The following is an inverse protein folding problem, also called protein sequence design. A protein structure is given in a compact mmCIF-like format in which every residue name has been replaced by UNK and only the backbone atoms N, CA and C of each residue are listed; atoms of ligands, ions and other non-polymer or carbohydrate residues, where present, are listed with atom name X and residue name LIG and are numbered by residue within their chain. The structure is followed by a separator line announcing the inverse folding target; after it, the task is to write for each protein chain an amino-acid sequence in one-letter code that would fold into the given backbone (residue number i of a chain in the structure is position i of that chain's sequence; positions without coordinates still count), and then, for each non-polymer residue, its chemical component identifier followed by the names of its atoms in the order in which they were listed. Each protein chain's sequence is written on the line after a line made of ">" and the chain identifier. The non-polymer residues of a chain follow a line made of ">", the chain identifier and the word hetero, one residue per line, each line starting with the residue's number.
data_IF_964308555462
#
_entry.id   IF_964308555462
#
_cell.length_a   1.000
_cell.length_b   1.000
_cell.length_c   1.000
_cell.angle_alpha   90.00
_cell.angle_beta   90.00
_cell.angle_gamma   90.00
#
_symmetry.space_group_name_H-M   'P 1'
#
loop_
_entity.id
_entity.type
_entity.pdbx_description
1 polymer ?
#
# COMPACT_ATOMS: atom_id res chain seq x y z
N UNK A 1 42.98 -83.52 10.31
CA UNK A 1 42.26 -82.18 9.88
C UNK A 1 40.91 -82.24 9.56
N UNK A 2 39.89 -82.67 9.46
CA UNK A 2 38.15 -82.73 9.70
C UNK A 2 37.86 -82.13 10.55
N UNK A 3 38.68 -82.36 12.04
CA UNK A 3 37.87 -81.48 13.58
C UNK A 3 38.22 -80.37 13.28
N UNK A 4 39.39 -80.13 12.68
CA UNK A 4 39.63 -78.40 12.63
C UNK A 4 38.65 -77.35 11.82
N UNK A 5 38.19 -78.35 10.38
CA UNK A 5 37.36 -77.48 9.44
C UNK A 5 36.19 -76.96 9.96
N UNK A 6 35.85 -78.31 11.08
CA UNK A 6 34.20 -77.95 11.08
C UNK A 6 34.31 -77.21 12.54
N UNK A 7 35.19 -77.02 13.24
CA UNK A 7 34.96 -75.92 14.19
C UNK A 7 35.18 -74.53 13.54
N UNK A 8 35.86 -74.14 12.31
CA UNK A 8 36.18 -72.97 11.80
C UNK A 8 34.80 -72.84 11.03
N UNK A 9 33.89 -73.42 10.70
CA UNK A 9 32.71 -73.36 9.67
C UNK A 9 31.99 -73.67 10.87
N UNK A 10 31.88 -73.81 12.18
CA UNK A 10 30.80 -73.29 12.91
C UNK A 10 30.88 -72.30 13.63
N UNK A 11 32.33 -71.53 13.68
CA UNK A 11 32.35 -70.17 14.34
C UNK A 11 32.51 -69.20 13.30
N UNK A 12 32.29 -69.47 11.75
CA UNK A 12 31.95 -68.50 10.66
C UNK A 12 30.75 -68.43 10.91
N UNK A 13 29.91 -69.20 10.64
CA UNK A 13 28.16 -69.29 10.75
C UNK A 13 27.44 -69.01 12.39
N UNK A 14 28.21 -68.62 13.36
CA UNK A 14 27.96 -68.36 14.47
C UNK A 14 28.43 -66.47 14.41
N UNK A 15 29.53 -66.49 13.71
CA UNK A 15 29.67 -64.41 13.17
C UNK A 15 28.62 -64.19 12.27
N UNK A 16 28.29 -64.99 11.45
CA UNK A 16 27.77 -64.22 9.97
C UNK A 16 25.97 -64.08 11.00
N UNK A 17 25.57 -65.20 11.87
CA UNK A 17 24.51 -64.89 12.49
C UNK A 17 24.77 -64.10 13.55
N UNK A 18 25.36 -63.33 14.27
CA UNK A 18 25.66 -61.84 14.76
C UNK A 18 25.46 -60.82 14.06
N UNK A 19 26.45 -60.79 13.07
CA UNK A 19 26.49 -59.56 12.12
C UNK A 19 25.15 -59.25 11.22
N UNK A 20 24.21 -60.37 10.81
CA UNK A 20 23.12 -60.29 10.72
C UNK A 20 21.92 -59.90 11.94
N UNK A 21 22.02 -59.92 13.02
CA UNK A 21 21.39 -59.55 14.22
C UNK A 21 21.68 -58.20 14.35
N UNK A 22 23.18 -57.98 14.13
CA UNK A 22 23.37 -56.29 14.43
C UNK A 22 22.68 -55.38 13.53
N UNK A 23 22.61 -56.22 11.83
CA UNK A 23 22.12 -54.76 10.96
C UNK A 23 20.85 -55.19 11.20
N UNK A 24 20.12 -55.80 11.60
CA UNK A 24 18.06 -55.64 12.23
C UNK A 24 18.21 -55.33 12.86
N UNK A 25 19.07 -54.98 14.16
CA UNK A 25 18.53 -54.05 14.81
C UNK A 25 18.43 -52.64 14.46
N UNK A 26 19.82 -52.19 13.42
CA UNK A 26 20.14 -50.61 13.15
C UNK A 26 19.04 -50.38 11.96
N UNK A 27 18.53 -51.21 11.16
CA UNK A 27 17.79 -50.91 10.50
C UNK A 27 16.36 -51.03 10.90
N UNK A 28 16.06 -51.56 12.38
CA UNK A 28 14.94 -51.61 13.47
C UNK A 28 14.82 -49.99 13.81
N UNK A 29 16.07 -49.73 14.51
CA UNK A 29 16.40 -48.10 14.84
C UNK A 29 15.93 -47.09 13.56
N UNK A 30 16.43 -47.17 12.76
CA UNK A 30 15.96 -45.92 11.71
C UNK A 30 15.06 -46.24 10.75
N UNK A 31 14.01 -47.08 11.42
CA UNK A 31 12.33 -47.66 11.04
C UNK A 31 11.72 -46.38 12.45
N UNK A 32 12.19 -47.00 13.44
CA UNK A 32 11.61 -46.34 14.18
C UNK A 32 11.94 -45.00 14.35
N UNK A 33 13.02 -44.58 14.20
CA UNK A 33 13.30 -43.07 14.18
C UNK A 33 12.55 -41.97 12.82
N UNK A 34 12.33 -42.69 11.59
CA UNK A 34 11.72 -42.07 10.16
C UNK A 34 10.18 -42.63 10.68
N UNK A 35 9.78 -43.72 11.42
CA UNK A 35 8.19 -43.23 12.13
C UNK A 35 8.01 -42.16 12.99
N UNK A 36 8.81 -42.10 13.74
CA UNK A 36 8.34 -40.50 14.73
C UNK A 36 8.73 -39.08 13.81
N UNK A 37 9.63 -39.36 13.39
CA UNK A 37 9.96 -38.09 12.08
C UNK A 37 8.53 -37.61 11.47
N UNK A 38 8.17 -38.94 10.47
CA UNK A 38 6.68 -38.71 9.87
C UNK A 38 5.49 -38.55 10.91
N UNK A 39 5.94 -39.31 11.96
CA UNK A 39 4.73 -38.39 12.94
C UNK A 39 4.72 -37.03 13.54
N UNK A 40 5.87 -36.69 13.73
CA UNK A 40 6.37 -35.08 13.67
C UNK A 40 5.93 -34.07 12.56
N UNK A 41 6.22 -34.33 11.44
CA UNK A 41 6.15 -33.60 10.03
C UNK A 41 4.08 -33.97 10.02
N UNK A 42 3.41 -35.24 10.04
CA UNK A 42 2.06 -34.82 10.45
C UNK A 42 1.83 -33.82 11.47
N UNK A 43 2.02 -33.79 12.22
CA UNK A 43 1.46 -32.71 13.28
C UNK A 43 1.50 -31.43 13.31
N UNK A 44 3.23 -31.18 12.61
CA UNK A 44 3.39 -30.02 12.18
C UNK A 44 2.57 -29.53 10.78
N UNK A 45 1.93 -30.48 10.39
CA UNK A 45 1.21 -30.07 9.25
C UNK A 45 -0.42 -30.04 9.16
N UNK A 46 -0.36 -30.19 10.24
CA UNK A 46 -2.33 -30.58 10.83
C UNK A 46 -1.96 -28.97 11.68
N UNK A 47 -0.90 -28.49 12.34
CA UNK A 47 -0.97 -27.51 13.10
C UNK A 47 -1.01 -25.95 11.88
N UNK A 48 -0.17 -26.41 11.16
CA UNK A 48 -0.28 -25.18 9.68
C UNK A 48 -1.71 -24.76 9.02
N UNK A 49 -2.31 -26.44 9.05
CA UNK A 49 -3.33 -26.48 8.37
C UNK A 49 -4.25 -25.60 9.39
N UNK A 50 -4.57 -25.79 10.42
CA UNK A 50 -5.24 -24.83 11.37
C UNK A 50 -5.27 -23.26 11.70
N UNK A 51 -3.76 -23.34 11.21
CA UNK A 51 -3.52 -22.10 11.39
C UNK A 51 -4.06 -21.21 10.17
N UNK A 52 -3.83 -22.18 8.81
CA UNK A 52 -4.45 -21.52 7.62
C UNK A 52 -5.88 -21.34 7.38
N UNK A 53 -6.15 -21.81 8.18
CA UNK A 53 -8.05 -21.87 8.37
C UNK A 53 -8.11 -20.72 9.36
N UNK A 54 -7.66 -20.67 10.13
CA UNK A 54 -8.18 -19.09 10.42
C UNK A 54 -7.70 -18.22 10.63
N UNK A 55 -6.81 -18.01 9.90
CA UNK A 55 -6.22 -16.67 8.94
C UNK A 55 -7.53 -16.20 7.45
N UNK A 56 -7.65 -17.50 7.29
CA UNK A 56 -9.07 -17.45 6.23
C UNK A 56 -9.93 -16.86 6.75
N UNK A 57 -10.63 -17.46 8.15
CA UNK A 57 -11.90 -17.15 8.59
C UNK A 57 -11.43 -15.56 8.88
N UNK A 58 -10.20 -15.05 9.22
CA UNK A 58 -9.53 -13.41 9.68
C UNK A 58 -9.92 -12.88 8.52
N UNK A 59 -9.19 -13.12 7.37
CA UNK A 59 -9.76 -12.33 5.52
C UNK A 59 -11.09 -12.44 5.59
N UNK A 60 -11.69 -13.21 5.80
CA UNK A 60 -13.80 -12.55 5.27
C UNK A 60 -13.95 -11.99 6.49
N UNK A 61 -13.53 -11.74 7.75
CA UNK A 61 -14.40 -10.91 8.58
C UNK A 61 -13.92 -9.66 8.19
N UNK A 62 -12.54 -9.54 7.97
CA UNK A 62 -11.68 -7.79 6.91
C UNK A 62 -12.86 -7.86 5.89
N UNK A 63 -12.89 -8.49 5.25
CA UNK A 63 -13.46 -8.16 3.78
C UNK A 63 -15.04 -7.70 3.78
N UNK A 64 -15.51 -8.81 5.18
CA UNK A 64 -17.13 -7.80 5.43
C UNK A 64 -16.73 -7.10 6.28
N UNK A 65 -16.01 -6.90 6.83
CA UNK A 65 -16.03 -4.89 7.66
C UNK A 65 -15.64 -4.05 6.32
N UNK A 66 -14.93 -4.50 5.14
CA UNK A 66 -14.63 -3.51 4.02
C UNK A 66 -15.75 -3.11 3.46
N UNK A 67 -16.50 -4.51 3.18
CA UNK A 67 -17.87 -3.92 2.50
C UNK A 67 -18.60 -3.55 3.35
N UNK A 68 -19.18 -3.59 4.56
CA UNK A 68 -20.06 -2.77 5.49
C UNK A 68 -19.23 -1.19 5.36
N UNK A 69 -17.94 -0.91 5.59
CA UNK A 69 -17.65 0.50 6.03
C UNK A 69 -17.68 1.10 4.43
N UNK A 70 -17.70 0.34 2.81
CA UNK A 70 -17.66 0.94 1.54
C UNK A 70 -19.07 1.26 1.71
N UNK A 71 -20.18 0.54 2.14
CA UNK A 71 -22.03 0.52 1.92
C UNK A 71 -22.26 2.22 3.18
N UNK A 72 -21.67 2.35 4.37
CA UNK A 72 -21.64 3.47 5.14
C UNK A 72 -21.09 5.18 4.58
N UNK A 73 -19.53 4.55 3.82
CA UNK A 73 -19.19 5.66 3.23
C UNK A 73 -20.17 5.93 1.87
N UNK A 74 -20.56 5.47 0.80
CA UNK A 74 -21.07 5.55 -0.07
C UNK A 74 -22.97 6.54 0.46
N UNK A 75 -23.16 6.10 1.50
CA UNK A 75 -24.74 6.30 2.39
C UNK A 75 -24.39 7.82 3.05
N UNK A 76 -23.13 8.63 3.57
CA UNK A 76 -22.75 9.66 4.02
C UNK A 76 -22.75 10.27 2.57
N UNK A 77 -22.08 9.62 1.67
CA UNK A 77 -21.79 10.88 0.17
C UNK A 77 -22.96 11.08 -0.10
N UNK A 78 -23.58 10.03 -0.21
CA UNK A 78 -25.18 10.47 -0.82
C UNK A 78 -25.65 11.63 0.37
N UNK A 79 -25.41 11.66 1.32
CA UNK A 79 -26.66 12.75 2.75
C UNK A 79 -25.67 14.02 2.72
N UNK A 80 -24.20 13.72 2.23
CA UNK A 80 -23.99 15.22 2.00
C UNK A 80 -23.86 15.74 0.72
N UNK A 81 -23.80 14.94 -0.20
CA UNK A 81 -24.53 15.73 -1.49
C UNK A 81 -26.15 16.53 -1.20
N UNK A 82 -27.03 15.50 -0.95
CA UNK A 82 -28.69 16.07 -0.29
C UNK A 82 -28.56 17.32 0.52
N UNK A 83 -27.75 17.11 1.55
CA UNK A 83 -27.06 18.45 2.50
C UNK A 83 -26.85 19.57 1.74
N UNK A 84 -25.81 19.51 0.67
CA UNK A 84 -25.31 20.46 -0.33
C UNK A 84 -26.34 20.70 -1.29
N UNK A 85 -26.94 19.85 -1.67
CA UNK A 85 -27.70 20.87 -2.84
C UNK A 85 -29.29 21.75 -2.05
N UNK A 86 -29.19 21.10 -0.58
CA UNK A 86 -30.66 22.21 -0.34
C UNK A 86 -29.61 23.24 0.52
N UNK A 87 -28.38 23.49 0.54
CA UNK A 87 -27.89 24.38 0.93
C UNK A 87 -27.61 25.50 -0.72
N UNK A 88 -27.20 25.24 -1.07
CA UNK A 88 -27.40 25.79 -2.88
C UNK A 88 -28.74 26.05 -3.16
N UNK A 89 -30.30 25.40 -3.02
CA UNK A 89 -31.33 25.57 -2.74
C UNK A 89 -31.66 27.04 -1.81
N UNK A 90 -31.43 26.77 -0.64
CA UNK A 90 -31.40 27.91 0.23
C UNK A 90 -31.06 28.94 -0.10
N UNK A 91 -29.45 29.07 -0.47
CA UNK A 91 -28.84 30.12 -0.91
C UNK A 91 -29.27 30.95 -2.14
N UNK A 92 -29.79 30.07 -2.97
CA UNK A 92 -31.08 30.91 -4.17
C UNK A 92 -31.80 31.68 -3.66
N UNK A 93 -32.72 30.68 -3.11
CA UNK A 93 -33.79 30.99 -2.37
C UNK A 93 -33.55 32.83 -1.59
N UNK A 94 -32.37 32.72 -0.89
CA UNK A 94 -32.35 34.10 -0.24
C UNK A 94 -31.53 35.65 -1.13
N UNK A 95 -30.48 34.55 -2.29
CA UNK A 95 -30.24 35.75 -3.19
C UNK A 95 -31.39 36.29 -3.93
N UNK A 96 -32.15 35.70 -4.19
CA UNK A 96 -33.50 35.86 -4.85
C UNK A 96 -34.71 36.74 -4.19
N UNK A 97 -34.73 36.43 -2.70
CA UNK A 97 -35.69 37.40 -1.80
C UNK A 97 -34.88 38.44 -1.65
N UNK A 98 -33.56 38.82 -1.80
CA UNK A 98 -32.41 39.67 -1.12
C UNK A 98 -32.60 40.76 -2.72
N UNK A 99 -32.92 40.34 -3.79
CA UNK A 99 -32.72 41.20 -4.97
C UNK A 99 -33.62 42.33 -5.32
N UNK A 100 -33.09 43.86 -5.46
CA UNK A 100 -33.77 44.86 -5.74
C UNK A 100 -34.65 44.15 -6.82
N UNK A 101 -35.72 45.62 -6.65
CA UNK A 101 -37.02 45.57 -7.83
C UNK A 101 -36.02 46.32 -9.04
N UNK A 102 -36.69 45.67 -10.53
CA UNK A 102 -35.83 45.65 -11.91
C UNK A 102 -35.58 47.21 -12.03
N UNK A 103 -35.07 47.51 -12.23
CA UNK A 103 -34.33 48.92 -13.17
C UNK A 103 -34.43 48.96 -14.74
N UNK A 104 -34.77 49.62 -15.13
CA UNK A 104 -35.01 49.37 -16.94
C UNK A 104 -33.73 49.01 -17.54
N UNK A 105 -33.98 48.01 -18.26
CA UNK A 105 -32.82 47.46 -19.19
C UNK A 105 -32.07 48.45 -20.19
N UNK A 106 -30.58 48.41 -19.86
CA UNK A 106 -30.04 48.82 -21.19
C UNK A 106 -29.42 48.03 -21.48
N UNK A 107 -29.75 47.51 -22.80
CA UNK A 107 -29.27 46.23 -23.62
C UNK A 107 -28.22 46.63 -23.88
N UNK A 108 -27.14 45.69 -23.19
CA UNK A 108 -25.54 45.31 -23.49
C UNK A 108 -25.32 43.67 -23.91
N UNK A 109 -25.61 43.30 -25.08
CA UNK A 109 -24.81 41.92 -25.24
C UNK A 109 -24.74 40.71 -24.44
N UNK A 110 -25.18 39.64 -24.87
CA UNK A 110 -25.10 38.10 -23.99
C UNK A 110 -23.37 37.72 -23.90
N UNK A 111 -22.83 38.28 -23.21
CA UNK A 111 -21.55 37.38 -22.79
C UNK A 111 -22.06 36.19 -22.37
N UNK A 112 -22.19 35.05 -22.29
CA UNK A 112 -22.06 33.26 -22.13
C UNK A 112 -21.37 33.31 -20.95
N UNK A 113 -22.02 33.06 -19.56
CA UNK A 113 -21.29 32.87 -18.67
C UNK A 113 -20.81 31.35 -19.08
N UNK A 114 -19.23 31.90 -19.36
CA UNK A 114 -18.39 30.48 -19.33
C UNK A 114 -18.53 30.00 -17.64
N UNK A 115 -19.01 28.65 -17.71
CA UNK A 115 -19.06 28.04 -16.30
C UNK A 115 -17.75 27.16 -15.68
N UNK A 116 -16.89 27.75 -16.14
CA UNK A 116 -15.38 27.60 -16.07
C UNK A 116 -14.71 28.22 -15.68
N UNK A 117 -14.97 29.38 -15.01
CA UNK A 117 -13.96 30.36 -14.15
C UNK A 117 -14.01 29.93 -12.90
N UNK A 118 -13.71 29.24 -12.34
CA UNK A 118 -12.66 29.25 -11.02
C UNK A 118 -12.30 30.14 -11.03
N UNK A 119 -12.61 31.43 -10.04
CA UNK A 119 -11.25 32.32 -9.35
C UNK A 119 -9.83 31.43 -9.23
N UNK A 120 -9.05 31.79 -9.98
CA UNK A 120 -7.46 30.84 -10.08
C UNK A 120 -6.88 31.30 -8.22
N UNK A 121 -7.43 31.79 -7.40
CA UNK A 121 -7.36 32.33 -6.45
C UNK A 121 -7.94 31.68 -5.33
N UNK A 122 -9.30 31.33 -5.62
CA UNK A 122 -9.92 30.25 -4.70
C UNK A 122 -9.15 28.81 -4.72
N UNK A 123 -9.25 28.08 -6.12
CA UNK A 123 -8.51 27.02 -5.67
C UNK A 123 -7.37 27.01 -5.27
N UNK A 124 -6.19 28.19 -4.90
CA UNK A 124 -5.05 28.28 -4.71
C UNK A 124 -5.58 28.22 -3.06
N UNK A 125 -6.12 29.07 -2.64
CA UNK A 125 -6.61 29.22 -1.07
C UNK A 125 -6.87 27.74 -0.77
N UNK A 126 -7.87 27.09 -1.09
CA UNK A 126 -8.08 26.04 -0.42
C UNK A 126 -6.59 24.92 -0.55
N UNK A 127 -5.76 24.62 -1.42
CA UNK A 127 -5.17 24.03 -1.80
C UNK A 127 -3.61 24.80 -0.46
N UNK A 128 -3.70 25.93 -0.14
CA UNK A 128 -2.90 26.57 0.57
C UNK A 128 -3.74 26.02 2.09
N UNK A 129 -4.93 26.14 2.52
CA UNK A 129 -5.45 25.56 3.65
C UNK A 129 -5.08 24.17 3.95
N UNK A 130 -5.28 22.94 3.25
CA UNK A 130 -4.53 21.58 3.23
C UNK A 130 -2.95 21.50 3.40
N UNK A 131 -2.32 22.63 3.05
CA UNK A 131 -0.95 22.85 3.05
C UNK A 131 -0.40 24.24 4.50
N UNK A 132 -1.50 24.21 5.21
CA UNK A 132 -1.21 25.18 6.55
C UNK A 132 -1.70 24.11 7.64
N UNK A 133 -3.04 22.79 7.64
CA UNK A 133 -3.41 21.60 8.11
C UNK A 133 -2.23 20.66 8.08
N UNK A 134 -1.58 20.67 6.66
CA UNK A 134 -0.26 19.57 7.00
C UNK A 134 0.88 20.04 7.92
N UNK A 135 1.52 21.27 7.83
CA UNK A 135 2.59 22.10 8.67
C UNK A 135 1.71 21.96 9.84
N UNK A 136 0.73 22.03 10.31
CA UNK A 136 0.24 22.20 11.79
C UNK A 136 0.35 20.82 12.06
N UNK A 137 0.35 19.78 11.54
CA UNK A 137 0.76 18.18 11.76
C UNK A 137 -0.42 17.92 12.01
N UNK A 138 -1.70 18.47 11.45
CA UNK A 138 -3.22 18.33 11.47
C UNK A 138 -3.18 17.23 10.27
N UNK A 139 -2.49 16.20 10.02
CA UNK A 139 -2.25 15.24 9.26
C UNK A 139 -3.62 14.53 8.19
N UNK A 140 -4.87 14.17 9.57
CA UNK A 140 -6.28 13.69 8.80
C UNK A 140 -6.85 15.19 8.17
N UNK A 141 -6.65 16.16 8.87
CA UNK A 141 -7.73 17.00 8.63
C UNK A 141 -6.82 17.46 6.89
N UNK A 142 -5.35 18.06 6.93
CA UNK A 142 -5.11 17.80 5.56
C UNK A 142 -5.02 17.13 4.60
N UNK A 143 -5.48 15.25 4.76
CA UNK A 143 -6.28 14.81 3.91
C UNK A 143 -7.40 14.96 3.50
N UNK A 144 -8.12 15.23 3.93
CA UNK A 144 -9.50 15.85 3.73
C UNK A 144 -9.91 16.73 3.40
N UNK A 145 -9.06 17.73 2.98
CA UNK A 145 -8.81 19.60 2.62
C UNK A 145 -8.44 18.79 0.86
N UNK A 146 -7.09 17.98 1.12
CA UNK A 146 -6.92 18.03 -0.39
C UNK A 146 -7.30 17.62 -1.11
N UNK A 147 -8.67 16.16 -0.78
CA UNK A 147 -9.22 15.45 -1.30
C UNK A 147 -10.37 16.19 -1.88
N UNK A 148 -10.80 17.57 -0.74
CA UNK A 148 -11.58 17.77 -1.02
C UNK A 148 -11.41 19.06 -2.46
N UNK A 149 -10.28 19.48 -2.70
CA UNK A 149 -9.40 20.73 -3.31
C UNK A 149 -9.76 19.59 -5.05
N UNK A 150 -9.12 18.44 -4.70
CA UNK A 150 -9.05 17.63 -5.60
C UNK A 150 -10.57 16.54 -6.53
N UNK A 151 -11.00 16.45 -5.67
CA UNK A 151 -12.87 16.56 -5.87
C UNK A 151 -13.36 17.89 -6.72
N UNK A 152 -13.31 18.89 -6.52
CA UNK A 152 -13.65 20.11 -6.77
C UNK A 152 -12.86 20.76 -8.06
N UNK A 153 -11.52 20.30 -8.44
CA UNK A 153 -10.22 21.27 -9.41
C UNK A 153 -9.43 20.01 -9.59
N UNK A 154 -10.13 19.13 -10.37
CA UNK A 154 -9.36 17.84 -10.59
C UNK A 154 -8.13 17.91 -12.19
N UNK A 155 -8.94 19.01 -12.67
CA UNK A 155 -8.17 19.65 -13.64
C UNK A 155 -7.01 20.68 -13.26
N UNK A 156 -6.90 20.70 -12.05
CA UNK A 156 -6.22 22.10 -11.50
C UNK A 156 -4.82 21.81 -11.49
N UNK A 157 -3.73 22.78 -11.66
CA UNK A 157 -2.30 22.47 -12.19
C UNK A 157 -1.81 21.77 -10.62
N UNK A 158 -2.26 22.22 -9.49
CA UNK A 158 -1.99 21.69 -8.45
C UNK A 158 -3.03 20.06 -7.92
N UNK A 159 -3.20 19.57 -8.80
CA UNK A 159 -4.33 18.34 -8.38
C UNK A 159 -3.42 17.52 -7.92
N UNK A 160 -2.12 17.41 -9.24
CA UNK A 160 -1.24 16.09 -8.51
C UNK A 160 -0.26 16.53 -7.11
N UNK A 161 0.10 17.31 -6.96
CA UNK A 161 0.97 18.11 -5.97
C UNK A 161 0.15 18.08 -4.67
N UNK A 162 -1.29 18.08 -4.91
CA UNK A 162 -2.58 17.81 -3.41
C UNK A 162 -2.01 16.32 -3.48
N UNK A 163 -2.59 15.52 -4.14
CA UNK A 163 -2.24 14.01 -4.60
C UNK A 163 -1.47 13.55 -3.53
N UNK A 164 -0.04 14.36 -3.84
CA UNK A 164 1.17 13.96 -3.31
C UNK A 164 1.31 14.15 -1.72
N UNK A 165 0.77 15.59 -0.94
CA UNK A 165 0.70 15.99 -0.36
C UNK A 165 -0.62 15.01 0.71
N UNK A 166 -1.39 14.41 0.27
CA UNK A 166 -1.99 12.90 0.98
C UNK A 166 -1.32 12.39 1.21
N UNK A 167 -0.27 11.73 0.28
CA UNK A 167 0.35 10.61 0.06
C UNK A 167 1.64 10.93 1.75
N UNK A 168 2.05 11.79 1.73
CA UNK A 168 3.44 12.54 2.10
C UNK A 168 1.92 12.54 3.92
N UNK A 169 0.97 13.10 4.22
CA UNK A 169 0.38 12.59 5.14
C UNK A 169 0.25 11.01 6.01
N UNK A 170 0.08 10.35 4.98
CA UNK A 170 0.21 8.59 5.75
C UNK A 170 1.71 8.49 5.59
N UNK A 171 2.26 8.73 5.19
CA UNK A 171 4.25 8.53 5.08
C UNK A 171 4.02 8.86 6.49
N UNK A 172 4.01 10.00 6.87
CA UNK A 172 4.61 10.34 8.11
C UNK A 172 3.48 10.00 8.87
N UNK A 173 2.25 9.81 9.02
CA UNK A 173 1.64 8.54 10.06
C UNK A 173 2.01 6.80 10.17
N UNK A 174 3.25 6.69 9.26
CA UNK A 174 3.65 5.28 9.51
C UNK A 174 2.94 4.48 8.48
N UNK A 175 1.62 5.05 7.69
CA UNK A 175 0.66 4.27 7.23
C UNK A 175 1.64 4.04 5.66
N UNK A 176 2.51 3.14 5.29
CA UNK A 176 3.10 3.34 3.81
C UNK A 176 2.79 2.80 2.87
N UNK A 177 1.74 2.10 3.43
CA UNK A 177 1.00 0.85 2.47
C UNK A 177 -0.49 1.90 1.69
N UNK A 178 -0.68 2.79 2.53
CA UNK A 178 -1.65 3.69 2.24
C UNK A 178 -0.94 4.62 1.67
N UNK A 179 0.56 5.30 2.08
CA UNK A 179 1.06 6.35 1.12
C UNK A 179 1.40 5.36 -0.23
N UNK A 180 2.08 4.58 -0.64
CA UNK A 180 2.20 4.10 -1.68
C UNK A 180 0.93 3.98 -2.98
N UNK A 181 -0.37 3.69 -2.20
CA UNK A 181 -1.29 4.19 -3.26
C UNK A 181 -1.65 5.44 -3.29
N UNK A 182 -1.73 6.26 -2.40
CA UNK A 182 -1.65 7.56 -3.15
C UNK A 182 -0.34 8.32 -3.41
N UNK A 183 0.82 8.32 -3.40
CA UNK A 183 1.98 8.82 -3.95
C UNK A 183 1.81 7.75 -5.83
N UNK A 184 1.25 6.69 -5.93
CA UNK A 184 1.47 6.19 -7.16
C UNK A 184 0.05 7.01 -7.77
N UNK A 185 -1.28 7.42 -7.51
CA UNK A 185 -2.49 8.31 -8.18
C UNK A 185 -1.37 9.55 -8.40
N UNK A 186 -0.45 10.29 -7.59
CA UNK A 186 0.19 11.64 -8.22
C UNK A 186 1.02 11.15 -9.46
N UNK A 187 1.59 9.82 -9.48
CA UNK A 187 2.24 9.55 -10.62
C UNK A 187 1.40 9.65 -11.62
N UNK A 188 0.49 8.97 -11.22
CA UNK A 188 -0.64 9.06 -12.57
C UNK A 188 -1.36 9.77 -13.01
N UNK A 189 -1.68 10.86 -12.22
CA UNK A 189 -1.96 12.44 -12.29
C UNK A 189 -1.57 12.92 -13.86
N UNK A 190 0.17 13.01 -13.52
CA UNK A 190 1.31 14.01 -13.98
C UNK A 190 2.28 13.31 -13.91
N UNK A 191 2.27 11.94 -15.11
CA UNK A 191 3.54 11.19 -15.21
C UNK A 191 5.54 12.24 -15.55
N UNK A 192 4.97 13.21 -16.06
CA UNK A 192 5.74 13.86 -16.68
C UNK A 192 6.43 15.14 -16.09
N UNK A 193 5.99 15.06 -14.59
CA UNK A 193 6.00 15.88 -13.62
C UNK A 193 7.04 16.06 -13.04
N UNK A 194 7.47 17.17 -12.05
CA UNK A 194 8.51 17.07 -10.88
C UNK A 194 7.71 16.46 -9.77
N UNK A 195 6.76 16.42 -9.29
CA UNK A 195 5.78 15.74 -8.59
C UNK A 195 5.70 14.16 -8.69
N UNK A 196 5.80 13.61 -9.84
CA UNK A 196 5.85 12.56 -10.33
C UNK A 196 7.42 11.60 -9.36
N UNK A 197 8.31 12.46 -10.23
CA UNK A 197 9.99 12.23 -9.45
C UNK A 197 9.52 11.76 -8.21
N UNK A 198 9.23 13.04 -7.62
CA UNK A 198 9.27 13.09 -5.80
C UNK A 198 8.03 12.11 -5.48
N UNK A 199 7.24 11.27 -6.04
CA UNK A 199 6.42 10.25 -5.58
C UNK A 199 7.01 9.41 -5.64
N UNK A 200 7.70 9.22 -6.76
CA UNK A 200 8.52 7.70 -6.87
C UNK A 200 9.59 7.98 -5.90
N UNK A 201 10.47 8.73 -5.96
CA UNK A 201 11.10 8.82 -4.58
C UNK A 201 10.66 8.41 -3.61
N UNK A 202 9.00 8.76 -2.64
CA UNK A 202 8.76 8.52 -1.67
C UNK A 202 8.13 7.24 -1.74
N UNK A 203 7.91 6.84 -3.10
CA UNK A 203 6.97 5.17 -2.99
C UNK A 203 8.52 4.22 -2.70
N UNK A 204 9.91 4.71 -3.32
CA UNK A 204 11.26 4.10 -2.66
C UNK A 204 11.58 4.13 -1.30
N UNK A 205 11.40 5.23 -0.87
CA UNK A 205 11.19 5.14 0.99
C UNK A 205 10.14 4.67 1.80
N UNK A 206 9.02 4.53 1.32
CA UNK A 206 7.83 3.72 1.57
C UNK A 206 8.39 2.00 1.72
N UNK A 207 8.68 1.49 0.79
CA UNK A 207 8.74 0.16 0.59
C UNK A 207 10.12 -0.31 1.55
N UNK A 208 10.98 0.95 1.31
CA UNK A 208 12.35 0.82 2.34
C UNK A 208 11.80 0.60 3.93
N UNK A 209 10.86 1.15 4.53
CA UNK A 209 10.13 1.13 5.60
C UNK A 209 9.50 0.12 6.04
N UNK A 210 8.84 -0.43 4.86
CA UNK A 210 8.17 -1.83 5.11
C UNK A 210 9.18 -2.88 4.30
N UNK A 211 10.21 -2.88 4.90
CA UNK A 211 11.34 -3.82 4.39
C UNK A 211 11.79 -4.52 2.80
N UNK A 212 11.00 -4.13 2.33
CA UNK A 212 10.87 -4.53 0.58
C UNK A 212 11.91 -3.70 -0.31
N UNK A 213 13.19 -4.00 0.20
CA UNK A 213 14.84 -3.57 -0.26
C UNK A 213 14.60 -3.32 -1.67
N UNK A 214 13.95 -4.49 -2.43
CA UNK A 214 14.02 -4.93 -3.56
C UNK A 214 13.64 -4.11 -4.53
N UNK A 215 12.39 -4.07 -4.12
CA UNK A 215 11.00 -2.85 -5.03
C UNK A 215 11.76 -1.04 -4.71
N UNK A 216 12.03 -1.36 -3.06
CA UNK A 216 12.92 0.55 -3.63
C UNK A 216 14.04 0.60 -4.49
N UNK A 217 14.62 -0.23 -4.74
CA UNK A 217 15.75 -0.26 -5.56
C UNK A 217 15.55 -0.16 -7.55
N UNK A 218 14.45 -0.76 -7.09
CA UNK A 218 13.65 -0.77 -8.32
C UNK A 218 13.06 0.74 -9.18
N UNK A 219 12.49 1.17 -8.17
CA UNK A 219 11.50 2.31 -8.21
C UNK A 219 12.67 3.58 -7.66
N UNK A 220 13.78 3.79 -7.41
CA UNK A 220 14.83 4.42 -7.54
C UNK A 220 14.95 4.46 -8.53
N UNK A 221 15.67 3.45 -9.25
CA UNK A 221 16.08 3.46 -10.68
C UNK A 221 15.22 3.87 -11.89
N UNK A 222 13.83 3.71 -11.76
CA UNK A 222 13.11 4.31 -12.45
C UNK A 222 13.01 5.90 -12.38
N UNK A 223 13.48 6.48 -11.01
CA UNK A 223 13.43 7.64 -10.67
C UNK A 223 14.40 8.57 -11.43
N UNK A 224 15.78 7.58 -11.77
CA UNK A 224 16.99 8.06 -12.23
C UNK A 224 16.87 7.99 -13.71
N UNK A 225 16.40 7.26 -14.16
CA UNK A 225 15.79 6.92 -15.67
C UNK A 225 14.92 7.50 -16.25
N UNK A 226 13.85 7.78 -15.97
CA UNK A 226 13.09 8.51 -16.34
C UNK A 226 13.21 10.62 -16.21
N UNK A 227 13.51 10.81 -14.82
CA UNK A 227 13.63 11.88 -14.40
C UNK A 227 15.16 12.51 -14.21
N UNK A 228 15.87 12.41 -14.89
CA UNK A 228 17.22 12.54 -14.96
C UNK A 228 18.12 13.65 -14.38
N UNK A 229 16.75 14.94 -14.81
CA UNK A 229 17.59 16.10 -13.97
C UNK A 229 16.84 17.07 -12.73
N UNK A 230 15.86 15.80 -12.43
CA UNK A 230 15.57 16.43 -11.08
C UNK A 230 16.41 16.15 -9.64
N UNK A 231 16.05 16.98 -8.74
CA UNK A 231 16.76 16.44 -7.41
C UNK A 231 16.39 15.88 -7.04
N UNK A 232 15.50 14.53 -7.03
CA UNK A 232 14.87 13.26 -6.85
C UNK A 232 15.61 12.08 -7.09
N UNK A 233 15.79 12.86 -8.57
CA UNK A 233 17.13 11.74 -9.03
C UNK A 233 18.53 11.96 -8.24
N UNK A 234 18.73 12.91 -8.10
CA UNK A 234 20.33 12.95 -7.40
C UNK A 234 20.06 12.06 -6.00
N UNK A 235 18.75 12.59 -5.27
CA UNK A 235 18.69 12.04 -3.73
C UNK A 235 18.60 10.35 -4.61
N UNK A 236 18.02 9.91 -5.51
CA UNK A 236 17.83 8.59 -5.34
C UNK A 236 19.14 7.81 -5.92
N UNK A 237 19.94 8.36 -6.79
CA UNK A 237 21.33 7.61 -6.84
C UNK A 237 21.86 7.73 -5.55
N UNK A 238 22.27 8.61 -5.27
CA UNK A 238 22.31 8.48 -3.12
C UNK A 238 21.79 7.34 -2.59
N UNK A 239 20.86 6.95 -2.38
CA UNK A 239 20.01 6.01 -1.73
C UNK A 239 20.53 4.70 -2.40
N UNK A 240 20.31 4.70 -3.67
CA UNK A 240 21.13 3.30 -4.70
C UNK A 240 22.63 3.22 -4.17
N UNK A 241 23.40 4.06 -4.02
CA UNK A 241 24.53 3.69 -3.28
C UNK A 241 24.82 3.28 -2.07
N UNK A 242 23.85 3.65 -1.07
CA UNK A 242 23.82 3.28 0.44
C UNK A 242 23.51 1.81 0.01
N UNK A 243 22.50 1.69 -0.22
CA UNK A 243 22.09 0.50 -0.48
C UNK A 243 22.81 -0.11 -0.93
N UNK A 244 23.96 -0.21 -1.93
CA UNK A 244 24.69 -1.06 -2.64
C UNK A 244 26.19 -1.54 -1.15
N UNK A 245 26.39 -0.33 -0.77
CA UNK A 245 27.11 -0.56 0.31
C UNK A 245 26.79 -1.49 1.38
N UNK A 246 25.76 -1.47 1.92
CA UNK A 246 25.09 -2.44 2.74
C UNK A 246 24.78 -4.00 2.37
N UNK A 247 24.82 -4.12 1.12
CA UNK A 247 25.03 -5.58 1.19
C UNK A 247 26.32 -6.43 1.38
N UNK A 248 26.25 -7.16 2.05
CA UNK A 248 27.04 -7.95 2.71
C UNK A 248 28.10 -8.74 1.72
#
# INVERSE_FOLDING_TARGET
>A
MGRMLVAIATLALLAAGCASRASLKQTQLEVTGLRTEVAALRHSHEVHLREIARLAAELRTLEGRNAELQTTLREQSAEAARLRARLDATEQELREAKAPAPAPVQASNPATPRRDAVEPDEARREYDAGMANFRAREHGQAVLDFMDFIGKYPQHPLAPSAQYWIGEAYFVQRDYRQALVEFGRAVDMAPSSSTAADALLKIGLAHTNLRENSRAQQVWQRVVQDYPATESAGKARALLREHAARRP
#
